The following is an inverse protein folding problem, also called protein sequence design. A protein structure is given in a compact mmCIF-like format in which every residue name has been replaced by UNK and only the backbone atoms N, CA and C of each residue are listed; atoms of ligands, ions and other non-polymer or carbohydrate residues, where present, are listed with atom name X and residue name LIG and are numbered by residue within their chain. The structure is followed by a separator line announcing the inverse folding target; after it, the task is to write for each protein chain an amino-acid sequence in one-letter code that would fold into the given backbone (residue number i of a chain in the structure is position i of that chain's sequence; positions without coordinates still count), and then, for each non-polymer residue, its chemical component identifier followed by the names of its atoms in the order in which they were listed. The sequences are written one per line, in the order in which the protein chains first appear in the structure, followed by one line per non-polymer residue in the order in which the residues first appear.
data_IF_544650343026
#
_entry.id   IF_544650343026
#
_cell.length_a   1.000
_cell.length_b   1.000
_cell.length_c   1.000
_cell.angle_alpha   90.00
_cell.angle_beta   90.00
_cell.angle_gamma   90.00
#
_symmetry.space_group_name_H-M   'P 1'
#
loop_
_entity.id
_entity.type
_entity.pdbx_description
1 polymer ?
#
# COMPACT_ATOMS: atom_id res chain seq x y z
N UNK A 1 -22.80 13.73 -34.14
CA UNK A 1 -21.44 13.74 -33.19
C UNK A 1 -21.71 13.25 -31.68
N UNK A 2 -21.49 12.02 -31.86
CA UNK A 2 -21.23 10.91 -30.39
C UNK A 2 -20.10 11.38 -30.09
N UNK A 3 -19.82 12.22 -28.98
CA UNK A 3 -18.53 12.26 -28.30
C UNK A 3 -18.53 10.95 -28.11
N UNK A 4 -16.77 9.98 -28.42
CA UNK A 4 -16.10 9.25 -28.17
C UNK A 4 -16.37 9.43 -26.18
N UNK A 5 -16.58 8.24 -25.65
CA UNK A 5 -16.06 8.31 -24.03
C UNK A 5 -14.58 8.55 -23.71
N UNK A 6 -13.88 9.49 -22.76
CA UNK A 6 -13.11 9.61 -22.31
C UNK A 6 -12.12 7.83 -22.06
N UNK A 7 -11.38 7.85 -22.70
CA UNK A 7 -10.34 6.40 -22.85
C UNK A 7 -9.64 6.87 -21.06
N UNK A 8 -9.89 5.56 -20.72
CA UNK A 8 -9.57 5.07 -19.74
C UNK A 8 -7.96 5.54 -19.60
N UNK A 9 -7.34 6.78 -18.34
CA UNK A 9 -6.13 6.62 -17.88
C UNK A 9 -5.19 5.90 -17.87
N UNK A 10 -4.06 5.64 -17.89
CA UNK A 10 -3.37 3.85 -17.55
C UNK A 10 -3.28 3.94 -15.88
N UNK A 11 -3.95 5.45 -15.16
CA UNK A 11 -3.78 5.59 -13.99
C UNK A 11 -5.03 5.12 -13.21
N UNK A 12 -6.57 4.76 -14.23
CA UNK A 12 -7.93 5.12 -13.85
C UNK A 12 -7.83 4.06 -12.80
N UNK A 13 -7.31 2.50 -13.20
CA UNK A 13 -7.22 1.51 -11.83
C UNK A 13 -6.45 1.73 -10.72
N UNK A 14 -5.36 2.38 -10.46
CA UNK A 14 -4.96 2.59 -9.15
C UNK A 14 -5.52 3.48 -8.53
N UNK A 15 -6.39 4.52 -9.14
CA UNK A 15 -7.30 5.42 -8.36
C UNK A 15 -8.61 4.90 -7.82
N UNK A 16 -9.48 3.83 -8.73
CA UNK A 16 -10.46 3.31 -8.43
C UNK A 16 -9.87 2.40 -7.30
N UNK A 17 -9.80 1.54 -7.00
CA UNK A 17 -8.67 0.74 -6.07
C UNK A 17 -8.67 2.05 -4.41
N UNK A 18 -7.86 3.03 -4.91
CA UNK A 18 -7.79 4.24 -3.67
C UNK A 18 -8.94 4.84 -3.44
N UNK A 19 -9.88 5.26 -4.20
CA UNK A 19 -10.89 5.16 -3.93
C UNK A 19 -11.87 4.35 -3.26
N UNK A 20 -12.09 3.09 -3.76
CA UNK A 20 -12.54 2.05 -3.03
C UNK A 20 -12.46 1.79 -1.29
N UNK A 21 -10.94 2.00 -1.25
CA UNK A 21 -10.36 1.62 0.22
C UNK A 21 -10.79 2.79 1.07
N UNK A 22 -11.30 4.16 0.81
CA UNK A 22 -11.36 5.19 1.44
C UNK A 22 -12.86 4.61 2.34
N UNK A 23 -13.50 4.09 1.01
CA UNK A 23 -15.12 3.64 1.74
C UNK A 23 -15.13 2.64 2.56
N UNK A 24 -14.25 2.12 2.58
CA UNK A 24 -13.92 0.89 4.01
C UNK A 24 -14.02 1.35 5.43
N UNK A 25 -14.63 0.24 5.86
CA UNK A 25 -14.78 1.08 7.64
C UNK A 25 -13.55 0.80 8.02
N UNK A 26 -12.76 1.81 9.43
CA UNK A 26 -11.51 1.99 9.71
C UNK A 26 -10.46 0.79 9.87
N UNK A 27 -11.02 -0.65 10.58
CA UNK A 27 -10.47 -1.30 10.39
C UNK A 27 -9.67 -2.12 9.43
N UNK A 28 -10.59 -2.59 8.56
CA UNK A 28 -10.44 -1.89 6.93
C UNK A 28 -9.45 -1.59 6.15
N UNK A 29 -9.65 -0.62 6.70
CA UNK A 29 -8.08 0.69 6.43
C UNK A 29 -7.16 -0.19 6.36
N UNK A 30 -7.47 0.00 7.81
CA UNK A 30 -5.58 -0.14 8.14
C UNK A 30 -5.00 -1.59 7.94
N UNK A 31 -6.08 -2.65 8.41
CA UNK A 31 -5.41 -4.11 7.90
C UNK A 31 -5.29 -3.46 6.30
N UNK A 32 -5.22 -3.12 5.36
CA UNK A 32 -5.13 -3.31 3.73
C UNK A 32 -3.88 -2.02 3.66
N UNK A 33 -3.74 -1.07 4.80
CA UNK A 33 -2.43 -0.45 4.27
C UNK A 33 -1.28 -1.24 5.12
N UNK A 34 -1.70 -1.75 6.50
CA UNK A 34 -0.62 -2.64 6.78
C UNK A 34 -0.16 -3.90 5.65
N UNK A 35 -1.25 -4.04 5.14
CA UNK A 35 -0.87 -5.58 4.10
C UNK A 35 0.28 -5.09 2.78
N UNK A 36 -0.07 -3.35 2.40
CA UNK A 36 0.59 -3.04 1.53
C UNK A 36 1.99 -2.86 2.10
N UNK A 37 2.25 -2.13 3.46
CA UNK A 37 3.69 -2.11 4.08
C UNK A 37 4.23 -3.42 4.40
N UNK A 38 3.73 -4.04 4.79
CA UNK A 38 4.46 -5.64 5.22
C UNK A 38 4.87 -6.36 3.77
N UNK A 39 4.67 -6.02 2.82
CA UNK A 39 4.63 -6.51 1.61
C UNK A 39 5.75 -6.09 0.81
N UNK A 40 5.99 -4.23 1.10
CA UNK A 40 7.09 -3.70 0.70
C UNK A 40 8.51 -3.92 1.80
N UNK A 41 8.27 -3.95 2.74
CA UNK A 41 9.15 -4.52 3.73
C UNK A 41 9.91 -5.77 3.48
N UNK A 42 8.85 -6.63 3.27
CA UNK A 42 9.63 -7.90 2.55
C UNK A 42 9.99 -7.58 1.04
N UNK A 43 9.33 -7.28 0.22
CA UNK A 43 10.50 -6.96 -1.15
C UNK A 43 12.06 -5.91 -0.85
N UNK A 44 11.96 -5.52 0.38
CA UNK A 44 13.12 -4.62 0.52
C UNK A 44 14.08 -5.48 1.20
N UNK A 45 13.81 -6.35 2.10
CA UNK A 45 14.70 -7.23 2.86
C UNK A 45 14.78 -6.90 3.80
N UNK A 46 13.77 -5.54 4.70
CA UNK A 46 13.99 -4.77 5.58
C UNK A 46 12.75 -5.23 6.52
N UNK A 47 12.75 -6.49 6.36
CA UNK A 47 11.44 -7.32 7.49
C UNK A 47 12.07 -7.35 9.46
N UNK A 48 13.38 -7.70 9.16
CA UNK A 48 13.83 -7.48 10.82
C UNK A 48 14.12 -6.36 11.15
N UNK A 49 14.45 -4.63 10.43
CA UNK A 49 14.23 -3.66 11.14
C UNK A 49 12.67 -3.48 11.43
N UNK A 50 11.54 -3.45 10.41
CA UNK A 50 10.65 -2.88 10.43
C UNK A 50 9.33 -3.82 11.37
N UNK A 51 9.89 -5.08 11.59
CA UNK A 51 8.60 -6.10 11.90
C UNK A 51 7.97 -5.50 13.25
N UNK A 52 8.72 -4.68 13.99
CA UNK A 52 8.14 -4.01 15.49
C UNK A 52 7.29 -3.19 15.38
N UNK A 53 7.38 -2.14 14.05
CA UNK A 53 6.42 -0.50 13.99
C UNK A 53 5.21 -1.81 13.45
N UNK A 54 5.64 -2.76 12.22
CA UNK A 54 4.18 -3.46 11.53
C UNK A 54 3.68 -4.03 12.87
N UNK A 55 4.07 -5.12 13.70
CA UNK A 55 3.14 -5.47 14.43
C UNK A 55 2.30 -4.89 15.68
N UNK A 56 3.13 -3.53 15.89
CA UNK A 56 2.37 -2.71 16.90
C UNK A 56 0.78 -2.42 16.20
N UNK A 57 1.06 -1.95 14.61
CA UNK A 57 0.07 -1.69 13.95
C UNK A 57 -0.95 -2.95 13.60
N UNK A 58 -0.36 -3.82 13.33
CA UNK A 58 -1.33 -5.18 13.26
C UNK A 58 -1.93 -5.21 15.03
N UNK A 59 -1.77 -4.87 15.86
CA UNK A 59 -2.08 -5.42 17.25
C UNK A 59 -3.78 -4.30 17.55
N UNK A 60 -2.94 -2.73 17.02
CA UNK A 60 -4.17 -1.70 17.19
C UNK A 60 -5.19 -1.84 16.06
N UNK A 61 -5.07 -2.66 15.00
CA UNK A 61 -5.55 -3.03 13.88
C UNK A 61 -7.14 -4.31 14.79
N UNK A 62 -6.35 -4.85 15.55
CA UNK A 62 -7.44 -5.78 16.18
C UNK A 62 -7.91 -5.35 17.44
N UNK A 63 -7.89 -4.11 17.71
CA UNK A 63 -8.40 -3.28 19.04
C UNK A 63 -7.77 -3.72 20.28
N UNK A 64 -6.07 -3.91 20.13
CA UNK A 64 -5.41 -3.41 20.80
C UNK A 64 -5.09 -2.45 21.34
N UNK A 65 -4.47 -1.95 22.47
CA UNK A 65 -3.82 -1.30 22.53
C UNK A 65 -2.15 -0.96 22.77
N UNK A 66 -1.63 -0.16 21.86
CA UNK A 66 -0.41 0.46 21.43
C UNK A 66 -0.22 1.70 21.24
N UNK A 67 1.16 2.82 22.00
CA UNK A 67 1.03 3.72 21.79
C UNK A 67 1.74 4.22 20.27
N UNK A 68 1.01 4.42 19.40
CA UNK A 68 1.81 4.38 17.72
C UNK A 68 1.76 5.37 17.98
N UNK A 69 1.50 6.38 18.20
CA UNK A 69 2.75 8.20 18.19
C UNK A 69 4.10 7.77 18.77
N UNK A 70 4.47 7.01 19.67
CA UNK A 70 5.80 6.95 19.77
C UNK A 70 6.15 6.00 18.49
N UNK A 71 5.67 4.81 18.21
CA UNK A 71 6.07 4.27 16.98
C UNK A 71 6.50 5.24 15.67
N UNK A 72 5.75 5.90 15.36
CA UNK A 72 5.44 7.03 14.25
C UNK A 72 6.67 8.33 14.35
N UNK A 73 6.89 8.29 15.83
CA UNK A 73 7.78 9.77 15.56
C UNK A 73 9.28 8.63 15.54
N UNK A 74 9.65 7.68 16.25
CA UNK A 74 10.22 6.98 15.61
C UNK A 74 10.79 6.75 14.13
N UNK A 75 10.22 6.59 13.85
CA UNK A 75 10.02 6.60 12.00
C UNK A 75 10.04 7.86 11.84
N UNK A 76 9.85 8.82 11.52
CA UNK A 76 9.91 10.17 11.23
C UNK A 76 11.19 10.78 11.68
N UNK A 77 11.79 10.31 12.43
CA UNK A 77 13.01 10.55 12.93
C UNK A 77 14.21 10.31 12.21
N UNK A 78 13.62 8.99 10.93
CA UNK A 78 14.57 8.73 10.41
C UNK A 78 15.14 9.43 8.91
N UNK A 79 16.42 9.11 8.44
CA UNK A 79 16.85 10.06 7.32
C UNK A 79 16.33 9.40 5.98
N UNK A 80 15.84 8.41 6.62
CA UNK A 80 15.05 7.27 4.89
C UNK A 80 13.70 7.07 5.01
N UNK A 81 13.08 8.12 5.91
CA UNK A 81 11.44 7.88 6.10
C UNK A 81 11.08 8.43 4.38
N UNK A 82 11.84 8.76 3.60
CA UNK A 82 10.94 8.81 2.44
C UNK A 82 11.45 7.29 1.40
N UNK A 83 12.38 6.70 1.62
CA UNK A 83 12.44 5.55 1.03
C UNK A 83 10.69 4.85 1.41
N UNK A 84 10.52 3.77 0.31
CA UNK A 84 8.98 3.53 -0.23
C UNK A 84 8.59 2.64 0.85
N UNK A 85 8.99 1.98 1.21
CA UNK A 85 8.66 0.94 2.70
C UNK A 85 8.73 1.21 4.20
N UNK A 86 9.77 2.55 3.93
CA UNK A 86 9.85 3.27 5.66
C UNK A 86 8.77 4.14 5.53
N UNK A 87 8.10 4.89 4.70
CA UNK A 87 7.44 6.05 4.45
C UNK A 87 6.06 4.85 4.23
N UNK A 88 5.98 4.07 3.68
CA UNK A 88 4.55 2.83 3.88
C UNK A 88 4.26 2.67 4.97
N UNK A 89 5.41 2.01 5.69
CA UNK A 89 5.41 1.39 7.16
C UNK A 89 4.54 2.50 8.11
N UNK A 90 4.92 3.95 8.19
CA UNK A 90 5.22 4.97 8.69
C UNK A 90 3.35 5.54 8.48
N UNK A 91 2.65 5.24 7.10
CA UNK A 91 1.52 5.54 6.78
C UNK A 91 1.00 4.64 7.58
N UNK A 92 0.79 3.60 7.16
CA UNK A 92 0.06 2.51 7.49
C UNK A 92 -0.43 2.50 8.99
N UNK A 93 1.19 2.70 10.06
CA UNK A 93 0.42 3.31 11.53
C UNK A 93 -0.03 4.37 11.12
N UNK A 94 -0.38 5.23 10.79
CA UNK A 94 -1.49 6.58 10.73
C UNK A 94 -2.77 6.16 10.06
N UNK A 95 -2.90 5.00 9.43
CA UNK A 95 -4.14 4.33 8.87
C UNK A 95 -4.57 4.00 10.08
N UNK A 96 -4.04 2.94 10.86
CA UNK A 96 -4.22 2.17 12.03
C UNK A 96 -4.74 2.96 13.34
N UNK A 97 -3.94 3.95 13.29
CA UNK A 97 -4.85 5.85 14.27
C UNK A 97 -6.38 6.09 13.54
N UNK A 98 -6.32 5.29 12.49
CA UNK A 98 -7.46 6.07 12.00
C UNK A 98 -7.99 7.10 10.88
N UNK A 99 -6.67 7.43 10.39
CA UNK A 99 -6.54 8.54 9.24
C UNK A 99 -6.74 8.00 8.03
N UNK A 100 -7.96 8.06 7.18
CA UNK A 100 -8.28 7.81 5.95
C UNK A 100 -6.96 8.12 4.90
N UNK A 101 -6.50 9.23 4.49
CA UNK A 101 -5.75 9.82 3.70
C UNK A 101 -4.08 8.90 3.92
N UNK A 102 -3.73 8.31 5.38
CA UNK A 102 -2.74 7.28 5.54
C UNK A 102 -2.61 6.41 4.82
N UNK A 103 -4.20 5.70 4.63
CA UNK A 103 -4.49 4.23 3.97
C UNK A 103 -3.72 4.75 2.55
N UNK A 104 -4.36 5.69 2.27
CA UNK A 104 -3.99 5.93 0.38
C UNK A 104 -2.66 6.14 0.23
N UNK A 105 -1.96 6.77 1.22
CA UNK A 105 -0.31 7.08 0.94
C UNK A 105 0.52 6.10 1.47
N UNK A 106 0.04 4.64 2.13
CA UNK A 106 0.77 3.59 2.36
C UNK A 106 0.35 2.73 0.90
N UNK A 107 -0.90 2.67 0.31
CA UNK A 107 -1.09 1.93 -0.86
C UNK A 107 -0.73 2.58 -1.82
N UNK A 108 -0.36 3.71 -2.25
CA UNK A 108 0.78 4.92 -3.15
C UNK A 108 2.07 3.81 -3.13
N UNK A 109 2.73 4.33 -1.46
CA UNK A 109 4.09 3.91 -1.65
C UNK A 109 4.36 2.94 -1.85
N UNK A 110 3.35 1.97 -2.06
CA UNK A 110 3.36 -0.07 -1.91
C UNK A 110 3.74 0.44 -4.01
N UNK A 111 2.66 0.85 -4.35
CA UNK A 111 2.52 1.40 -6.21
C UNK A 111 3.96 1.88 -6.62
N UNK A 112 4.53 2.86 -5.71
CA UNK A 112 5.60 3.60 -6.35
C UNK A 112 6.90 2.71 -6.19
N UNK A 113 6.99 1.77 -5.47
CA UNK A 113 7.59 1.02 -4.89
C UNK A 113 7.51 -0.28 -6.48
N UNK A 114 6.78 -0.79 -6.74
CA UNK A 114 6.34 -1.84 -7.97
C UNK A 114 7.05 -0.95 -9.00
N UNK A 115 6.53 0.38 -9.23
CA UNK A 115 7.00 1.14 -10.73
C UNK A 115 8.52 0.75 -10.60
N UNK A 116 8.88 1.07 -9.24
CA UNK A 116 10.40 1.25 -9.42
C UNK A 116 11.23 0.19 -9.70
N UNK A 117 11.08 -1.34 -9.44
CA UNK A 117 10.64 -2.50 -9.81
C UNK A 117 10.56 -2.99 -10.94
N UNK A 118 9.64 -2.32 -11.93
CA UNK A 118 9.63 -2.70 -13.62
C UNK A 118 10.14 -2.32 -13.92
N UNK A 119 11.03 -3.40 -14.87
CA UNK A 119 12.32 -3.01 -15.38
C UNK A 119 12.48 -2.32 -16.14
N UNK A 120 13.52 -1.49 -16.44
CA UNK A 120 13.71 -0.50 -17.96
C UNK A 120 14.54 -1.50 -18.43
N UNK A 121 14.44 -1.54 -20.06
CA UNK A 121 14.88 -2.24 -20.89
C UNK A 121 16.21 -1.29 -20.90
N UNK A 122 17.04 -2.24 -20.37
CA UNK A 122 18.73 -1.61 -20.30
C UNK A 122 19.43 -0.77 -21.70
N UNK A 123 18.61 -0.96 -22.71
CA UNK A 123 19.24 -0.13 -24.19
C UNK A 123 17.89 1.14 -24.33
N UNK A 124 17.03 1.27 -23.45
CA UNK A 124 15.79 2.27 -23.25
C UNK A 124 16.48 3.83 -23.08
N UNK A 125 16.88 4.41 -24.38
CA UNK A 125 17.44 6.15 -23.85
C UNK A 125 17.02 7.07 -23.73
N UNK A 126 15.50 6.71 -23.14
CA UNK A 126 14.45 7.78 -22.61
C UNK A 126 13.44 6.87 -21.95
N UNK A 127 12.64 8.07 -21.02
CA UNK A 127 11.55 7.99 -20.59
C UNK A 127 10.63 7.13 -21.53
N UNK A 128 9.67 5.89 -20.65
CA UNK A 128 8.66 5.12 -21.81
C UNK A 128 7.56 5.84 -21.10
N UNK A 129 6.40 5.77 -22.05
CA UNK A 129 5.41 6.31 -21.82
C UNK A 129 4.79 5.61 -20.11
N UNK A 130 4.36 6.25 -19.31
CA UNK A 130 3.39 5.56 -17.91
C UNK A 130 2.52 4.22 -18.34
N UNK A 131 1.77 4.62 -19.54
CA UNK A 131 1.23 3.81 -19.64
C UNK A 131 2.16 2.25 -19.94
N UNK A 132 3.02 2.17 -20.72
CA UNK A 132 3.81 0.78 -20.44
C UNK A 132 4.42 0.56 -19.49
N UNK A 133 5.05 1.26 -18.34
CA UNK A 133 5.63 1.68 -16.93
C UNK A 133 4.12 0.42 -16.31
N UNK A 134 2.82 1.01 -16.55
CA UNK A 134 1.67 0.18 -15.94
C UNK A 134 1.22 -0.72 -16.31
N UNK A 135 2.23 -1.65 -17.36
CA UNK A 135 2.02 -2.83 -17.96
C UNK A 135 3.10 -3.89 -17.30
N UNK A 136 4.46 -3.38 -16.57
CA UNK A 136 5.09 -4.15 -15.91
C UNK A 136 4.70 -4.90 -15.31
N UNK A 137 5.19 -6.44 -15.41
CA UNK A 137 4.92 -6.97 -14.09
C UNK A 137 4.85 -6.94 -12.62
N UNK A 138 5.60 -6.14 -12.26
CA UNK A 138 5.50 -6.05 -10.62
C UNK A 138 4.36 -4.80 -10.64
N UNK A 139 4.03 -4.28 -11.48
CA UNK A 139 3.51 -3.14 -11.16
C UNK A 139 1.53 -3.69 -11.29
N UNK A 140 1.48 -4.54 -12.27
CA UNK A 140 0.31 -5.38 -12.35
C UNK A 140 0.05 -6.64 -11.04
N UNK A 141 0.89 -7.15 -11.22
CA UNK A 141 1.19 -7.63 -9.85
C UNK A 141 0.42 -6.83 -8.08
N UNK A 142 1.11 -5.81 -7.93
CA UNK A 142 0.88 -4.88 -6.83
C UNK A 142 -0.55 -4.43 -6.96
N UNK A 143 -1.03 -3.65 -8.40
CA UNK A 143 -2.33 -3.68 -8.59
C UNK A 143 -3.46 -5.20 -8.36
N UNK A 144 -3.05 -5.82 -8.61
CA UNK A 144 -4.23 -7.43 -8.54
C UNK A 144 -4.16 -7.67 -7.17
N UNK A 145 -3.00 -7.68 -6.29
CA UNK A 145 -3.31 -7.74 -5.28
C UNK A 145 -3.96 -6.61 -4.12
N UNK A 146 -3.30 -5.23 -4.53
CA UNK A 146 -4.12 -4.55 -3.85
C UNK A 146 -5.87 -4.24 -3.92
N UNK A 147 -6.41 -4.68 -5.30
CA UNK A 147 -7.62 -5.15 -5.93
C UNK A 147 -7.98 -6.35 -5.28
N UNK A 148 -7.31 -7.49 -5.25
CA UNK A 148 -8.20 -8.80 -4.30
C UNK A 148 -7.96 -8.21 -2.86
N UNK A 149 -7.07 -7.46 -2.10
CA UNK A 149 -6.95 -7.25 -1.04
C UNK A 149 -8.28 -6.92 -0.43
N UNK A 150 -8.36 -5.58 -1.36
CA UNK A 150 -9.20 -4.39 -0.86
C UNK A 150 -11.13 -5.04 -0.93
N UNK A 151 -11.36 -5.62 -1.83
CA UNK A 151 -11.97 -6.32 -2.36
C UNK A 151 -12.76 -7.94 -1.29
N UNK A 152 -11.65 -8.59 -0.81
CA UNK A 152 -11.47 -9.29 0.34
C UNK A 152 -11.98 -8.71 1.49
N UNK A 153 -11.79 -7.59 1.57
CA UNK A 153 -11.72 -6.79 3.15
C UNK A 153 -12.85 -6.30 3.05
N UNK A 154 -13.90 -5.57 1.91
CA UNK A 154 -15.27 -5.15 1.61
C UNK A 154 -16.40 -6.57 1.78
N UNK A 155 -15.56 -7.54 1.34
CA UNK A 155 -16.84 -8.90 1.34
C UNK A 155 -16.55 -9.78 2.92
N UNK A 156 -15.48 -9.70 3.41
CA UNK A 156 -15.08 -10.84 4.57
C UNK A 156 -15.20 -9.60 6.02
N UNK A 157 -14.75 -8.53 5.69
CA UNK A 157 -14.47 -8.00 6.72
C UNK A 157 -12.99 -7.90 7.56
N UNK A 158 -12.86 -6.87 8.43
CA UNK A 158 -11.53 -7.02 8.95
C UNK A 158 -11.05 -8.36 9.85
N UNK A 159 -11.37 -9.39 9.22
CA UNK A 159 -11.06 -10.85 10.07
C UNK A 159 -9.64 -11.45 10.50
N UNK A 160 -9.81 -12.22 11.46
CA UNK A 160 -8.55 -12.69 11.97
C UNK A 160 -8.02 -13.91 10.56
N UNK A 161 -8.89 -14.15 9.53
CA UNK A 161 -8.49 -15.12 8.73
C UNK A 161 -8.34 -13.88 7.34
N UNK A 162 -8.63 -13.11 6.88
CA UNK A 162 -8.68 -12.13 6.25
C UNK A 162 -7.08 -11.61 6.32
N UNK A 163 -6.66 -10.89 7.74
CA UNK A 163 -5.32 -10.76 8.35
C UNK A 163 -4.32 -11.85 7.57
N UNK A 164 -4.77 -12.81 8.22
CA UNK A 164 -3.71 -14.16 8.10
C UNK A 164 -3.55 -14.29 6.51
N UNK A 165 -4.39 -14.08 5.60
CA UNK A 165 -3.87 -13.97 4.56
C UNK A 165 -3.51 -12.70 3.70
N UNK A 166 -3.59 -11.42 4.24
CA UNK A 166 -2.79 -10.49 3.66
C UNK A 166 -1.47 -10.39 4.52
N UNK A 167 -1.36 -11.29 5.30
CA UNK A 167 0.40 -10.94 5.79
C UNK A 167 0.68 -12.48 5.14
N UNK A 168 0.54 -12.74 3.98
CA UNK A 168 0.95 -13.86 3.24
C UNK A 168 2.23 -13.36 2.19
#
# INVERSE_FOLDING_TARGET
MTAEPPTAGPLDAFRAVWDHVLTLPPAARAMFALGCAERQVRAADRHAELLSALEAGWTVARGGSVDLAAVRAELDARDDLDDDDVAATYFALGSAVGDPQDCRAAASRAMDAAFARAEDDEDATGFRPLADDATGAPVTAELAWQQAAAARLATDGPTEAVMAWLRR
#
